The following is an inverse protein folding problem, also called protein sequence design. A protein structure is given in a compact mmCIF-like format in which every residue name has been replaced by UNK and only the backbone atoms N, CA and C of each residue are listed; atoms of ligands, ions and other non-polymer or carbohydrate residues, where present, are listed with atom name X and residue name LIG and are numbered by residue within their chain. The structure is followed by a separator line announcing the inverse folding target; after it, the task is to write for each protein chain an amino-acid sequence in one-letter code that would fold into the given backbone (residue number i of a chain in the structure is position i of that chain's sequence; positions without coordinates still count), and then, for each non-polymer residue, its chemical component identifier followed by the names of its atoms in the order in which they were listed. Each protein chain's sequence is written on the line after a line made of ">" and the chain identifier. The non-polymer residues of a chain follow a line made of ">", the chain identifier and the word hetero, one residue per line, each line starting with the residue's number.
data_IF_191348884358
#
_entry.id   IF_191348884358
#
_cell.length_a   1.000
_cell.length_b   1.000
_cell.length_c   1.000
_cell.angle_alpha   90.00
_cell.angle_beta   90.00
_cell.angle_gamma   90.00
#
_symmetry.space_group_name_H-M   'P 1'
#
loop_
_entity.id
_entity.type
_entity.pdbx_description
1 polymer ?
#
# COMPACT_ATOMS: atom_id res chain seq x y z
N UNK A 1 3.44 2.21 15.13
CA UNK A 1 3.57 1.10 14.24
C UNK A 1 3.47 0.78 13.18
N UNK A 2 4.60 0.24 12.71
CA UNK A 2 5.22 0.03 11.20
C UNK A 2 4.90 -1.56 10.55
N UNK A 3 3.64 -1.07 10.20
CA UNK A 3 3.07 -2.66 9.00
C UNK A 3 3.46 -2.57 7.41
N UNK A 4 3.76 -4.38 7.11
CA UNK A 4 3.79 -4.35 5.48
C UNK A 4 2.61 -4.31 4.87
N UNK A 5 2.83 -3.46 3.88
CA UNK A 5 1.37 -3.21 2.97
C UNK A 5 1.77 -4.07 1.65
N UNK A 6 0.91 -4.63 1.38
CA UNK A 6 1.44 -4.67 -0.23
C UNK A 6 0.49 -4.84 -1.26
N UNK A 7 0.66 -4.01 -2.28
CA UNK A 7 -0.57 -3.07 -3.17
C UNK A 7 -0.16 -3.70 -4.89
N UNK A 8 -0.91 -3.24 -5.57
CA UNK A 8 -0.87 -3.25 -7.37
C UNK A 8 0.06 -2.06 -7.61
N UNK A 9 0.73 -2.04 -8.74
CA UNK A 9 1.53 -0.54 -9.19
C UNK A 9 0.47 -0.19 -10.44
N UNK A 10 -1.04 -0.78 -9.97
CA UNK A 10 -1.80 -0.24 -11.51
C UNK A 10 -2.10 1.49 -10.72
N UNK A 11 -3.27 2.07 -11.75
CA UNK A 11 -2.95 3.49 -11.66
C UNK A 11 -4.27 4.10 -10.75
N UNK A 12 -4.73 2.77 -10.49
CA UNK A 12 -5.96 3.05 -9.61
C UNK A 12 -5.60 2.68 -7.95
N UNK A 13 -5.04 1.56 -7.91
CA UNK A 13 -4.56 1.05 -6.47
C UNK A 13 -3.15 2.44 -5.77
N UNK A 14 -2.39 3.00 -6.82
CA UNK A 14 -1.46 4.22 -6.49
C UNK A 14 -1.92 5.05 -6.09
N UNK A 15 -3.16 5.56 -6.90
CA UNK A 15 -4.11 6.89 -6.45
C UNK A 15 -4.93 6.35 -5.00
N UNK A 16 -5.58 5.33 -5.43
CA UNK A 16 -6.25 5.18 -3.96
C UNK A 16 -5.56 4.36 -2.83
N UNK A 17 -4.09 4.70 -2.54
CA UNK A 17 -3.11 4.48 -1.16
C UNK A 17 -2.06 5.95 -1.27
N UNK A 18 -2.27 6.58 -2.39
CA UNK A 18 -1.38 8.05 -2.53
C UNK A 18 -1.17 8.68 -1.25
N UNK A 19 -2.49 8.71 -0.36
CA UNK A 19 -2.86 10.22 0.62
C UNK A 19 -2.29 9.26 2.20
N UNK A 20 -2.36 7.83 1.90
CA UNK A 20 -1.92 6.90 3.25
C UNK A 20 -0.53 6.80 3.26
N UNK A 21 0.52 6.25 1.98
CA UNK A 21 2.02 6.05 1.77
C UNK A 21 2.11 7.34 1.77
N UNK A 22 2.03 8.74 1.61
CA UNK A 22 2.65 9.84 1.51
C UNK A 22 2.21 10.80 2.20
N UNK A 23 1.73 10.09 3.72
CA UNK A 23 1.29 10.79 5.24
C UNK A 23 0.31 12.54 4.84
N UNK A 24 -0.26 12.30 3.59
CA UNK A 24 -1.28 13.51 3.77
C UNK A 24 -2.43 13.15 4.29
N UNK A 25 -2.61 11.86 5.00
CA UNK A 25 -4.18 11.54 6.34
C UNK A 25 -3.07 10.87 7.53
N UNK A 26 -4.19 11.55 8.04
CA UNK A 26 -3.57 11.02 9.91
C UNK A 26 -3.61 9.54 9.66
N UNK A 27 -2.95 8.70 9.83
CA UNK A 27 -3.07 7.12 10.12
C UNK A 27 -3.19 6.64 11.67
N UNK A 28 -3.14 7.69 12.95
CA UNK A 28 -2.97 7.37 14.04
C UNK A 28 -1.63 6.88 14.49
N UNK A 29 -0.51 7.27 14.12
CA UNK A 29 1.11 6.99 14.11
C UNK A 29 0.82 5.59 13.59
N UNK A 30 0.37 4.98 12.47
CA UNK A 30 0.45 4.04 11.61
C UNK A 30 1.62 4.16 10.16
N UNK A 31 2.72 3.71 10.13
CA UNK A 31 3.43 3.67 9.18
C UNK A 31 3.59 2.11 8.82
N UNK A 32 3.71 2.47 6.96
CA UNK A 32 3.63 1.70 6.02
C UNK A 32 4.99 1.22 5.22
N UNK A 33 5.40 -0.13 4.98
CA UNK A 33 6.09 -0.30 4.14
C UNK A 33 5.57 -0.95 2.79
N UNK A 34 6.06 -0.12 1.87
CA UNK A 34 4.58 -0.59 0.80
C UNK A 34 5.74 -1.54 -0.28
N UNK A 35 5.06 -2.41 -0.91
CA UNK A 35 5.71 -3.66 -1.81
C UNK A 35 4.66 -3.24 -2.95
N UNK A 36 5.21 -3.18 -4.07
CA UNK A 36 4.54 -3.61 -5.56
C UNK A 36 4.79 -4.68 -6.05
N UNK A 37 3.31 -5.40 -6.21
CA UNK A 37 3.56 -6.33 -6.39
C UNK A 37 1.84 -7.23 -7.29
N UNK A 38 2.10 -7.52 -8.70
CA UNK A 38 0.82 -7.97 -9.37
C UNK A 38 -0.30 -8.59 -8.63
N UNK A 39 -1.46 -8.56 -9.34
CA UNK A 39 -2.62 -9.00 -8.96
C UNK A 39 -2.82 -10.64 -8.41
N UNK A 40 -1.87 -11.65 -9.40
CA UNK A 40 -2.05 -13.08 -9.22
C UNK A 40 -0.64 -13.17 -8.18
N UNK A 41 0.21 -12.64 -7.93
CA UNK A 41 1.27 -12.46 -6.99
C UNK A 41 0.50 -12.53 -5.48
N UNK A 42 -0.17 -11.15 -5.53
CA UNK A 42 -1.20 -10.87 -4.45
C UNK A 42 -1.75 -11.87 -3.68
N UNK A 43 -2.95 -12.59 -4.84
CA UNK A 43 -3.43 -13.25 -4.39
C UNK A 43 -3.05 -15.03 -3.94
N UNK A 44 -1.79 -15.43 -4.65
CA UNK A 44 -0.76 -15.82 -3.86
C UNK A 44 -0.64 -15.96 -2.52
N UNK A 45 -0.53 -14.95 -2.15
CA UNK A 45 -0.03 -14.40 -0.70
C UNK A 45 1.53 -13.95 -0.82
N UNK A 46 1.85 -13.55 -1.76
CA UNK A 46 2.69 -11.99 -2.83
C UNK A 46 2.96 -12.01 -3.79
#
# INVERSE_FOLDING_TARGET
>A
MKLSLAISPCPNDTFMFDAMLNGRIDTEGLEFEVVFKDIEELNAGL
#
